data_IF_889433688732
#
_entry.id   IF_889433688732
#
_cell.length_a   1.000
_cell.length_b   1.000
_cell.length_c   1.000
_cell.angle_alpha   90.00
_cell.angle_beta   90.00
_cell.angle_gamma   90.00
#
_symmetry.space_group_name_H-M   'P 1'
#
loop_
_entity.id
_entity.type
_entity.pdbx_description
1 polymer ?
#
# COMPACT_ATOMS: atom_id res chain seq x y z
N UNK A 1 -0.44 -19.24 20.48
CA UNK A 1 -1.36 -19.47 19.89
C UNK A 1 -1.45 -18.87 18.36
N UNK A 2 -0.32 -18.30 17.75
CA UNK A 2 -0.42 -17.76 16.42
C UNK A 2 0.62 -19.05 15.48
N UNK A 3 1.63 -19.72 16.18
CA UNK A 3 2.80 -19.98 16.12
C UNK A 3 2.04 -21.92 15.66
N UNK A 4 1.08 -21.95 16.30
CA UNK A 4 0.75 -23.41 16.28
C UNK A 4 -0.33 -23.39 14.90
N UNK A 5 -1.22 -22.30 14.27
CA UNK A 5 -1.71 -22.27 13.19
C UNK A 5 -0.64 -22.03 12.13
N UNK A 6 0.30 -21.31 12.15
CA UNK A 6 1.42 -21.20 10.61
C UNK A 6 1.75 -22.57 10.96
N UNK A 7 2.04 -23.66 11.51
CA UNK A 7 2.35 -24.85 11.46
C UNK A 7 1.64 -25.68 10.90
N UNK A 8 0.72 -26.05 11.15
CA UNK A 8 -0.83 -26.46 10.25
C UNK A 8 -1.02 -25.84 9.18
N UNK A 9 -0.85 -24.43 9.02
CA UNK A 9 -1.34 -23.94 7.18
C UNK A 9 0.10 -24.66 6.64
N UNK A 10 1.40 -24.43 7.02
CA UNK A 10 2.60 -25.12 6.37
C UNK A 10 2.74 -26.53 6.31
N UNK A 11 1.84 -27.62 7.00
CA UNK A 11 1.98 -28.99 6.88
C UNK A 11 1.08 -29.30 5.44
N UNK A 12 -0.51 -28.64 6.10
CA UNK A 12 -1.21 -28.89 5.43
C UNK A 12 -0.87 -28.63 3.76
N UNK A 13 -0.63 -27.56 3.71
CA UNK A 13 -0.18 -26.17 2.33
C UNK A 13 -1.58 -26.29 1.43
N UNK A 14 -2.52 -25.85 2.17
CA UNK A 14 -3.51 -25.61 1.26
C UNK A 14 -3.49 -24.23 0.07
N UNK A 15 -2.43 -23.29 0.87
CA UNK A 15 -1.62 -22.55 -0.06
C UNK A 15 -0.20 -22.23 -0.05
N UNK A 16 0.62 -22.72 -1.04
CA UNK A 16 2.42 -22.58 -1.23
C UNK A 16 2.61 -20.82 -1.44
N UNK A 17 3.06 -21.00 -0.44
CA UNK A 17 2.89 -18.98 -0.17
C UNK A 17 4.41 -19.15 -0.87
N UNK A 18 5.14 -17.67 -1.89
CA UNK A 18 6.21 -17.61 -2.70
C UNK A 18 6.82 -17.05 -2.29
N UNK A 19 6.25 -15.78 -1.67
CA UNK A 19 6.54 -14.27 -1.71
C UNK A 19 5.89 -13.26 -1.60
N UNK A 20 5.99 -12.12 -0.64
CA UNK A 20 6.07 -11.16 -0.60
C UNK A 20 5.97 -9.80 -1.45
N UNK A 21 5.08 -9.43 -1.64
CA UNK A 21 5.89 -7.97 -2.79
C UNK A 21 5.83 -6.57 -2.11
N UNK A 22 7.04 -6.48 -2.71
CA UNK A 22 7.26 -4.82 -2.35
C UNK A 22 6.57 -4.50 -3.05
N UNK A 23 5.81 -2.73 -2.31
CA UNK A 23 4.92 -2.06 -3.62
C UNK A 23 6.00 -0.73 -3.86
N UNK A 24 6.29 -0.79 -5.23
CA UNK A 24 6.83 0.72 -5.72
C UNK A 24 5.58 1.40 -5.75
N UNK A 25 5.64 2.76 -5.53
CA UNK A 25 4.25 3.47 -5.77
C UNK A 25 5.29 4.64 -6.13
N UNK A 26 4.53 5.71 -7.11
CA UNK A 26 4.84 6.49 -7.87
C UNK A 26 3.92 7.26 -7.53
N UNK A 27 4.34 8.69 -7.15
CA UNK A 27 2.86 9.65 -6.86
C UNK A 27 3.76 10.94 -7.65
N UNK A 28 3.17 11.83 -7.98
CA UNK A 28 2.90 13.30 -8.81
C UNK A 28 4.00 14.15 -7.46
N UNK A 29 4.18 15.15 -7.63
CA UNK A 29 5.20 15.79 -6.65
C UNK A 29 4.08 16.91 -6.10
N UNK A 30 2.90 16.76 -7.12
CA UNK A 30 1.65 17.67 -6.87
C UNK A 30 0.81 17.93 -5.94
N UNK A 31 0.99 16.49 -5.53
CA UNK A 31 0.04 15.96 -4.36
C UNK A 31 0.43 16.51 -2.68
N UNK A 32 -0.41 17.17 -2.33
CA UNK A 32 0.80 16.94 -1.15
C UNK A 32 -0.41 16.13 0.27
N UNK A 33 0.23 16.01 1.48
CA UNK A 33 -0.23 14.79 2.34
C UNK A 33 -0.25 13.66 1.95
N UNK A 34 0.90 13.41 1.52
CA UNK A 34 1.00 11.88 0.71
C UNK A 34 1.94 11.23 2.00
N UNK A 35 1.13 10.12 3.12
CA UNK A 35 1.53 9.77 3.91
C UNK A 35 1.37 8.06 3.36
N UNK A 36 2.47 7.36 3.69
CA UNK A 36 2.62 5.80 4.31
C UNK A 36 2.45 5.12 5.13
N UNK A 37 1.02 4.55 5.12
CA UNK A 37 0.69 3.81 6.03
C UNK A 37 1.21 2.20 6.22
N UNK A 38 1.25 1.53 7.03
CA UNK A 38 1.81 -0.09 7.67
C UNK A 38 0.79 -0.66 6.28
N UNK A 39 -0.63 -0.45 6.05
CA UNK A 39 -1.51 -1.12 4.53
C UNK A 39 -1.45 -0.10 3.19
N UNK A 40 -0.47 0.86 3.30
CA UNK A 40 0.19 1.34 2.01
C UNK A 40 -0.20 2.83 1.91
N UNK A 41 -0.81 3.44 1.09
CA UNK A 41 -1.35 5.15 0.59
C UNK A 41 -2.64 4.84 0.83
N UNK A 42 -3.16 6.31 1.24
CA UNK A 42 -4.43 6.57 1.44
C UNK A 42 -4.93 8.34 0.81
N UNK A 43 -5.41 8.15 -0.33
CA UNK A 43 -5.83 9.64 -0.82
C UNK A 43 -6.53 10.02 -0.28
N UNK A 44 -7.26 9.74 0.57
CA UNK A 44 -8.20 10.67 1.41
C UNK A 44 -8.16 12.04 1.65
N UNK A 45 -6.91 12.34 2.14
CA UNK A 45 -6.93 13.71 2.42
C UNK A 45 -5.63 14.54 1.65
N UNK A 46 -5.36 13.64 0.16
CA UNK A 46 -4.50 14.46 -0.71
C UNK A 46 -5.26 15.12 -1.42
N UNK A 47 -4.78 16.83 -1.60
CA UNK A 47 -4.97 18.15 -2.09
C UNK A 47 -3.70 17.86 -3.09
N UNK A 48 -4.06 19.21 -4.22
CA UNK A 48 -3.32 20.07 -5.01
C UNK A 48 -3.29 20.92 -5.37
N UNK A 49 -2.41 22.28 -4.86
CA UNK A 49 -2.38 23.54 -4.73
C UNK A 49 -2.32 24.24 -6.24
N UNK A 50 -3.22 25.37 -6.14
CA UNK A 50 -3.47 26.19 -7.48
C UNK A 50 -2.96 26.04 -8.43
N UNK A 51 -1.80 26.49 -8.03
CA UNK A 51 -0.71 26.92 -8.67
C UNK A 51 -0.13 25.47 -9.37
N UNK A 52 -0.55 24.41 -9.03
CA UNK A 52 0.12 23.00 -9.12
C UNK A 52 -1.13 22.34 -10.22
N UNK A 53 -2.28 22.72 -10.00
CA UNK A 53 -3.82 22.25 -11.10
C UNK A 53 -2.76 22.73 -12.79
N UNK A 54 -3.31 21.22 -13.24
CA UNK A 54 -2.76 21.34 -14.36
C UNK A 54 -4.22 21.46 -15.76
N UNK A 55 -4.96 21.49 -15.28
CA UNK A 55 -6.72 21.68 -16.17
C UNK A 55 -7.70 22.93 -15.29
N UNK A 56 -7.33 23.62 -15.94
CA UNK A 56 -8.70 24.65 -15.71
C UNK A 56 -9.59 24.38 -16.26
N UNK A 57 -10.57 24.46 -15.87
CA UNK A 57 -11.90 24.34 -16.46
C UNK A 57 -12.13 25.40 -17.56
#
# INVERSE_FOLDING_TARGET
>A
MYYRFQEIVHDEQPYTFLFTNEALVVVSRRFRTVEVYPLGISPLYWWVPKEAQKYSD
#
